data_IF_785919004541
#
_entry.id   IF_785919004541
#
_cell.length_a   1.000
_cell.length_b   1.000
_cell.length_c   1.000
_cell.angle_alpha   90.00
_cell.angle_beta   90.00
_cell.angle_gamma   90.00
#
_symmetry.space_group_name_H-M   'P 1'
#
loop_
_entity.id
_entity.type
_entity.pdbx_description
1 polymer ?
#
# COMPACT_ATOMS: atom_id res chain seq x y z
N UNK A 1 -5.04 23.83 -59.75
CA UNK A 1 -6.27 24.83 -59.60
C UNK A 1 -6.96 24.90 -58.62
N UNK A 2 -6.47 24.50 -57.81
CA UNK A 2 -6.35 25.53 -56.48
C UNK A 2 -7.34 26.15 -56.11
N UNK A 3 -7.10 26.26 -54.45
CA UNK A 3 -6.78 26.00 -53.69
C UNK A 3 -7.07 26.38 -52.29
N UNK A 4 -7.34 25.24 -51.60
CA UNK A 4 -8.18 25.00 -50.08
C UNK A 4 -6.69 25.41 -49.28
N UNK A 5 -6.48 26.76 -48.60
CA UNK A 5 -6.01 27.24 -47.84
C UNK A 5 -5.94 26.58 -46.47
N UNK A 6 -4.95 26.13 -45.39
CA UNK A 6 -5.41 25.17 -44.70
C UNK A 6 -4.24 25.48 -43.80
N UNK A 7 -4.37 25.83 -42.21
CA UNK A 7 -3.80 25.62 -41.44
C UNK A 7 -2.68 26.37 -40.58
N UNK A 8 -2.69 27.47 -40.46
CA UNK A 8 -2.39 28.57 -38.99
C UNK A 8 -2.62 28.44 -37.93
N UNK A 9 -3.16 27.91 -37.00
CA UNK A 9 -2.80 28.55 -35.37
C UNK A 9 -2.54 26.92 -34.93
N UNK A 10 -1.42 26.97 -34.13
CA UNK A 10 -0.79 26.30 -32.74
C UNK A 10 -1.51 27.05 -31.39
N UNK A 11 -2.22 26.19 -30.99
CA UNK A 11 -2.65 26.41 -29.84
C UNK A 11 -1.88 25.64 -28.45
N UNK A 12 -1.04 25.29 -28.46
CA UNK A 12 -0.72 24.79 -27.13
C UNK A 12 -1.38 25.10 -26.21
N UNK A 13 -1.77 24.20 -25.09
CA UNK A 13 -2.44 24.46 -24.17
C UNK A 13 -3.78 23.16 -23.78
N UNK A 14 -3.27 22.14 -23.79
CA UNK A 14 -3.32 20.60 -23.65
C UNK A 14 -3.49 21.13 -21.69
N UNK A 15 -4.58 21.57 -21.29
CA UNK A 15 -4.56 21.47 -19.53
C UNK A 15 -4.34 20.48 -18.82
N UNK A 16 -2.38 19.94 -18.23
CA UNK A 16 -3.16 18.71 -17.63
C UNK A 16 -4.15 18.63 -16.98
N UNK A 17 -4.60 17.28 -16.54
CA UNK A 17 -5.57 16.88 -15.83
C UNK A 17 -5.40 17.23 -14.28
N UNK A 18 -5.33 18.78 -13.61
CA UNK A 18 -4.93 18.51 -12.48
C UNK A 18 -5.84 17.47 -11.43
N UNK A 19 -4.72 16.68 -10.94
CA UNK A 19 -5.49 15.46 -10.16
C UNK A 19 -5.94 15.43 -8.22
N UNK A 20 -7.21 15.41 -8.93
CA UNK A 20 -7.82 15.48 -7.59
C UNK A 20 -7.94 14.91 -6.82
N UNK A 21 -7.52 15.04 -5.65
CA UNK A 21 -7.50 13.85 -4.96
C UNK A 21 -9.12 13.37 -3.93
N UNK A 22 -8.80 12.23 -4.35
CA UNK A 22 -10.04 11.22 -3.59
C UNK A 22 -11.73 12.01 -3.71
N UNK A 23 -12.41 12.27 -4.23
CA UNK A 23 -13.60 12.37 -4.52
C UNK A 23 -14.48 13.49 -3.44
N UNK A 24 -14.08 14.33 -3.46
CA UNK A 24 -15.29 15.36 -2.97
C UNK A 24 -14.17 16.92 -2.38
N UNK A 25 -14.62 18.27 -2.28
CA UNK A 25 -13.66 19.01 -2.47
C UNK A 25 -13.45 19.43 -1.02
N UNK A 26 -13.66 19.15 0.05
CA UNK A 26 -12.87 18.75 1.27
C UNK A 26 -12.01 18.37 1.66
N UNK A 27 -12.21 17.20 0.24
CA UNK A 27 -10.72 16.80 0.68
C UNK A 27 -9.34 17.49 0.25
N UNK A 28 -9.74 17.79 -0.61
CA UNK A 28 -8.49 18.58 -1.87
C UNK A 28 -8.42 19.87 -0.69
N UNK A 29 -9.11 20.61 0.03
CA UNK A 29 -9.15 21.77 0.92
C UNK A 29 -8.45 21.16 1.99
N UNK A 30 -8.57 20.25 2.74
CA UNK A 30 -7.44 19.59 3.75
C UNK A 30 -5.85 19.35 3.38
N UNK A 31 -6.74 18.96 2.10
CA UNK A 31 -4.48 18.84 1.44
C UNK A 31 -3.83 19.95 1.12
N UNK A 32 -4.78 20.74 0.74
CA UNK A 32 -4.04 21.79 1.11
C UNK A 32 -3.18 22.59 1.91
N UNK A 33 -4.49 22.47 3.21
CA UNK A 33 -4.64 22.92 4.57
C UNK A 33 -3.22 22.32 4.86
N UNK A 34 -3.01 21.03 4.82
CA UNK A 34 -1.83 20.79 5.14
C UNK A 34 -0.35 20.68 4.48
N UNK A 35 -0.69 21.51 3.18
CA UNK A 35 0.48 22.01 2.47
C UNK A 35 0.97 23.69 2.65
N UNK A 36 0.12 24.22 3.49
CA UNK A 36 0.09 25.63 3.64
C UNK A 36 1.56 26.66 4.19
N UNK A 37 1.74 27.78 4.29
CA UNK A 37 2.95 28.17 4.58
C UNK A 37 3.20 27.86 6.47
N UNK A 38 1.55 27.70 6.87
CA UNK A 38 2.07 27.61 8.53
C UNK A 38 2.42 26.45 9.23
N UNK A 39 2.13 25.40 7.90
CA UNK A 39 2.89 23.89 8.34
C UNK A 39 4.25 23.92 8.29
N UNK A 40 4.74 24.43 7.09
CA UNK A 40 6.41 25.13 6.76
C UNK A 40 6.72 25.56 7.94
N UNK A 41 6.28 26.47 8.77
CA UNK A 41 6.66 27.47 9.87
C UNK A 41 6.73 25.99 11.06
N UNK A 42 5.88 25.42 11.72
CA UNK A 42 5.59 24.60 12.42
C UNK A 42 6.71 23.58 12.10
N UNK A 43 7.04 22.89 11.14
CA UNK A 43 7.60 21.80 10.85
C UNK A 43 9.15 22.46 10.98
N UNK A 44 10.04 23.81 10.47
CA UNK A 44 11.05 24.27 10.79
C UNK A 44 11.05 24.33 11.98
N UNK A 45 10.34 25.39 12.99
CA UNK A 45 10.01 25.21 14.52
C UNK A 45 10.54 23.86 15.42
N UNK A 46 10.10 22.82 14.67
CA UNK A 46 10.30 21.64 15.45
C UNK A 46 11.66 20.87 15.13
N UNK A 47 12.46 21.20 14.36
CA UNK A 47 13.45 21.09 13.64
C UNK A 47 13.55 20.19 12.38
N UNK A 48 12.56 19.59 11.73
CA UNK A 48 12.37 19.09 11.25
C UNK A 48 12.89 19.30 9.81
N UNK A 49 14.01 19.77 9.85
CA UNK A 49 14.76 20.65 8.67
C UNK A 49 14.80 19.66 6.92
N UNK A 50 14.78 18.37 7.20
CA UNK A 50 14.71 17.24 5.52
C UNK A 50 13.52 16.03 5.67
N UNK A 51 12.94 16.12 4.99
CA UNK A 51 12.33 15.45 5.19
C UNK A 51 12.67 14.13 3.44
N UNK A 52 12.58 12.74 4.24
CA UNK A 52 12.85 11.52 3.22
C UNK A 52 11.29 10.46 3.23
N UNK A 53 11.60 10.24 2.13
CA UNK A 53 11.02 9.04 1.81
C UNK A 53 11.45 7.74 1.86
N UNK A 54 10.97 6.69 2.09
CA UNK A 54 11.76 5.40 1.14
C UNK A 54 10.37 3.86 1.24
N UNK A 55 10.83 3.58 0.10
CA UNK A 55 9.68 2.52 -0.53
C UNK A 55 10.40 1.27 0.09
N UNK A 56 9.59 0.53 1.11
CA UNK A 56 10.45 -0.51 1.77
C UNK A 56 9.57 -1.86 1.37
N UNK A 57 10.20 -3.04 0.94
CA UNK A 57 9.83 -4.21 1.17
C UNK A 57 9.95 -5.35 2.33
N UNK A 58 9.36 -5.80 2.71
CA UNK A 58 10.07 -6.82 3.81
C UNK A 58 8.77 -8.29 3.86
N UNK A 59 10.14 -9.39 4.34
CA UNK A 59 8.85 -10.81 4.50
C UNK A 59 8.56 -10.56 6.07
N UNK A 60 7.31 -10.49 6.29
CA UNK A 60 6.85 -10.25 7.70
C UNK A 60 6.73 -11.11 8.69
N UNK A 61 7.34 -12.37 8.38
CA UNK A 61 7.31 -13.49 9.04
C UNK A 61 7.34 -13.34 10.36
N UNK A 62 8.55 -12.89 10.62
CA UNK A 62 9.60 -12.62 11.68
C UNK A 62 8.82 -11.83 12.53
N UNK A 63 8.03 -11.20 11.93
CA UNK A 63 7.55 -9.84 12.97
C UNK A 63 6.68 -9.51 13.43
N UNK A 64 7.05 -9.15 14.73
CA UNK A 64 5.37 -8.98 15.17
C UNK A 64 4.57 -7.50 14.65
N UNK A 65 4.47 -7.66 13.23
CA UNK A 65 3.91 -6.30 12.85
C UNK A 65 5.17 -5.16 12.63
N UNK A 66 4.27 -3.62 11.47
CA UNK A 66 5.23 -2.46 11.33
C UNK A 66 5.62 -1.98 12.33
N UNK A 67 4.44 -1.47 13.69
CA UNK A 67 4.79 -0.83 14.33
C UNK A 67 5.77 -1.37 15.36
N UNK A 68 6.40 -0.21 15.46
CA UNK A 68 7.48 -0.47 16.95
C UNK A 68 6.32 -0.73 18.69
N UNK A 69 7.04 -1.55 19.29
CA UNK A 69 6.35 -2.29 20.32
C UNK A 69 7.32 -2.28 21.72
N UNK A 70 8.18 -1.27 21.93
CA UNK A 70 9.68 -1.37 22.50
C UNK A 70 10.75 -2.68 21.74
N UNK A 71 11.89 -2.50 22.82
CA UNK A 71 13.08 -3.03 22.34
C UNK A 71 12.88 -4.49 22.17
N UNK A 72 12.13 -5.26 22.78
CA UNK A 72 12.38 -6.82 22.70
C UNK A 72 11.52 -7.32 21.47
N UNK A 73 10.76 -6.63 21.27
CA UNK A 73 9.64 -7.06 20.20
C UNK A 73 10.28 -6.92 18.84
N UNK A 74 10.47 -7.76 18.13
CA UNK A 74 10.99 -7.60 16.26
C UNK A 74 10.29 -7.01 15.67
N UNK A 75 10.16 -5.46 15.34
CA UNK A 75 9.42 -4.84 14.30
C UNK A 75 10.03 -4.42 12.64
N UNK A 76 9.38 -4.25 12.14
CA UNK A 76 9.19 -3.63 10.32
C UNK A 76 10.40 -1.89 11.06
N UNK A 77 9.48 -1.26 11.98
CA UNK A 77 9.77 0.04 12.23
C UNK A 77 10.72 -0.36 13.17
N UNK A 78 11.14 -1.30 14.05
CA UNK A 78 12.53 -0.64 14.79
C UNK A 78 13.80 -1.17 14.12
N UNK A 79 13.74 -2.10 13.09
CA UNK A 79 14.60 -2.35 12.37
C UNK A 79 14.98 -0.85 10.87
N UNK A 80 14.11 -0.28 10.94
CA UNK A 80 14.49 0.14 10.11
C UNK A 80 14.65 1.62 10.85
N UNK A 81 14.59 2.41 11.67
CA UNK A 81 14.80 3.17 12.94
C UNK A 81 16.37 2.75 13.21
N UNK A 82 16.72 1.63 13.75
CA UNK A 82 17.92 1.35 14.29
C UNK A 82 19.10 2.17 13.14
N UNK A 83 18.46 1.75 11.80
CA UNK A 83 19.59 1.03 10.74
C UNK A 83 19.18 3.24 10.29
N UNK A 84 18.30 4.16 10.73
CA UNK A 84 18.43 5.13 10.11
C UNK A 84 18.97 6.13 11.12
N UNK A 85 18.65 5.71 12.56
CA UNK A 85 19.67 6.52 13.48
C UNK A 85 21.03 6.43 13.67
N UNK A 86 21.98 5.15 13.00
CA UNK A 86 23.27 5.18 12.25
C UNK A 86 23.75 5.94 11.04
N UNK A 87 22.76 5.59 10.36
CA UNK A 87 22.84 6.79 9.38
C UNK A 87 22.92 7.85 8.84
N UNK A 88 21.57 8.70 9.89
CA UNK A 88 21.38 9.75 10.36
C UNK A 88 22.01 10.67 11.36
N UNK A 89 22.17 10.11 12.30
CA UNK A 89 22.85 10.39 13.94
C UNK A 89 21.60 10.97 14.68
N UNK A 90 20.81 10.76 14.18
CA UNK A 90 19.29 11.05 14.72
C UNK A 90 18.97 10.48 15.73
N UNK A 91 17.87 10.29 17.13
CA UNK A 91 17.33 9.87 17.71
C UNK A 91 15.80 9.31 17.49
N UNK A 92 15.39 8.16 17.83
CA UNK A 92 14.13 7.50 17.40
C UNK A 92 13.14 8.57 17.52
N UNK A 93 12.89 9.58 18.39
CA UNK A 93 12.14 10.74 18.74
C UNK A 93 12.31 11.94 17.26
N UNK A 94 14.02 12.45 17.43
CA UNK A 94 13.87 13.03 15.98
C UNK A 94 13.51 12.57 14.91
N UNK A 95 14.09 10.64 14.08
CA UNK A 95 13.37 10.58 12.98
C UNK A 95 11.60 10.75 12.90
N UNK A 96 11.02 10.51 13.47
CA UNK A 96 9.49 10.15 14.10
C UNK A 96 8.82 9.81 12.13
N UNK A 97 9.86 8.35 12.45
CA UNK A 97 9.22 7.66 11.29
C UNK A 97 7.65 7.18 11.09
N UNK A 98 6.81 8.04 10.15
CA UNK A 98 5.92 7.18 9.77
C UNK A 98 5.65 5.89 8.64
N UNK A 99 4.65 5.34 8.39
CA UNK A 99 4.49 4.59 7.50
C UNK A 99 3.42 5.26 6.94
N UNK A 100 2.74 4.46 5.79
CA UNK A 100 1.92 4.80 4.99
C UNK A 100 0.30 4.08 5.22
N UNK A 101 1.08 3.02 5.78
CA UNK A 101 -0.42 1.88 6.57
C UNK A 101 0.42 1.07 7.32
N UNK A 102 0.26 0.97 9.03
CA UNK A 102 0.26 -0.32 9.87
C UNK A 102 0.30 -1.83 9.24
N UNK A 103 1.16 -2.91 8.92
CA UNK A 103 0.98 -4.21 8.25
C UNK A 103 1.02 -4.58 9.97
N UNK A 104 0.38 -5.66 9.93
CA UNK A 104 -0.32 -6.84 11.68
C UNK A 104 1.12 -7.78 11.44
N UNK A 105 1.38 -8.57 12.46
CA UNK A 105 2.17 -9.57 12.90
C UNK A 105 2.41 -10.51 11.19
N UNK A 106 3.30 -10.97 10.85
CA UNK A 106 3.06 -11.61 9.64
C UNK A 106 2.82 -11.19 8.41
N UNK A 107 2.14 -10.11 8.32
CA UNK A 107 1.71 -9.79 7.06
C UNK A 107 3.39 -9.18 6.26
N UNK A 108 3.49 -9.56 4.98
CA UNK A 108 4.43 -9.24 4.26
C UNK A 108 4.27 -7.55 3.32
N UNK A 109 5.02 -6.87 2.93
CA UNK A 109 4.94 -5.70 2.09
C UNK A 109 5.78 -5.81 0.40
N UNK A 110 5.48 -5.24 -0.21
CA UNK A 110 6.72 -5.05 -1.74
C UNK A 110 6.61 -3.44 -1.72
N UNK A 111 5.54 -3.04 -1.27
CA UNK A 111 5.82 -1.47 -1.69
C UNK A 111 5.32 -0.65 -0.24
N UNK A 112 5.64 -1.05 0.59
CA UNK A 112 5.39 0.47 2.08
C UNK A 112 6.09 1.17 1.66
N UNK A 113 5.14 2.39 1.72
CA UNK A 113 6.23 3.51 1.73
C UNK A 113 5.95 4.30 3.39
N UNK A 114 7.48 4.40 3.94
CA UNK A 114 7.88 5.40 5.36
C UNK A 114 8.67 6.63 4.69
N UNK A 115 8.10 7.53 5.62
CA UNK A 115 9.27 9.02 5.38
C UNK A 115 9.59 9.26 6.98
N UNK A 116 10.34 10.08 7.22
CA UNK A 116 11.35 10.52 8.27
C UNK A 116 11.84 11.61 7.73
N UNK A 117 12.24 12.56 9.13
CA UNK A 117 12.88 13.51 9.00
C UNK A 117 14.07 13.31 9.87
N UNK A 118 15.26 14.07 9.30
CA UNK A 118 16.80 14.09 9.04
C UNK A 118 16.92 15.62 9.70
N UNK A 119 17.86 15.93 10.65
CA UNK A 119 18.61 16.98 11.37
C UNK A 119 19.28 17.90 10.27
N UNK A 120 20.33 16.82 9.43
CA UNK A 120 21.10 16.76 8.56
C UNK A 120 20.96 16.42 7.44
N UNK A 121 20.93 17.34 6.34
CA UNK A 121 21.00 16.61 4.93
C UNK A 121 21.88 15.16 4.59
N UNK A 122 21.48 14.36 3.64
CA UNK A 122 22.17 13.06 3.23
C UNK A 122 22.44 13.57 1.97
N UNK A 123 23.77 13.43 1.77
CA UNK A 123 24.07 14.34 0.55
C UNK A 123 24.36 12.99 -0.58
N UNK A 124 24.02 11.78 -0.43
CA UNK A 124 24.21 10.74 -1.41
C UNK A 124 23.10 9.66 -1.22
N UNK A 125 21.70 9.88 -1.66
CA UNK A 125 20.73 8.53 -1.36
C UNK A 125 20.78 7.45 -1.60
N UNK A 126 21.54 7.42 -2.56
CA UNK A 126 22.05 6.08 -3.36
C UNK A 126 23.20 5.29 -2.45
N UNK A 127 24.11 6.25 -1.60
CA UNK A 127 24.70 5.52 -1.11
C UNK A 127 24.40 5.11 0.51
N UNK A 128 23.25 6.51 0.98
CA UNK A 128 22.42 6.39 2.09
C UNK A 128 21.67 4.48 2.03
N UNK A 129 20.89 4.64 0.68
CA UNK A 129 20.02 3.58 0.70
C UNK A 129 21.06 1.91 0.49
N UNK A 130 22.25 2.08 -0.54
CA UNK A 130 23.08 0.85 0.22
C UNK A 130 23.88 0.77 1.74
N UNK A 131 24.20 1.55 2.24
CA UNK A 131 24.48 1.39 3.40
C UNK A 131 23.39 0.64 4.56
N UNK A 132 21.87 1.94 4.24
CA UNK A 132 21.14 1.12 5.02
C UNK A 132 20.54 -0.63 4.85
N UNK A 133 20.63 -1.00 2.95
CA UNK A 133 20.61 -2.59 2.58
C UNK A 133 21.61 -3.38 3.22
N UNK A 134 22.80 -2.99 3.85
CA UNK A 134 24.19 -3.66 4.39
C UNK A 134 24.17 -3.84 5.79
N UNK A 135 23.05 -2.96 6.46
CA UNK A 135 22.64 -3.06 7.93
C UNK A 135 21.37 -4.03 8.30
N UNK A 136 20.30 -3.78 7.40
CA UNK A 136 18.82 -4.44 7.63
C UNK A 136 19.11 -5.69 7.35
N UNK A 137 18.62 -6.74 8.00
CA UNK A 137 18.23 -8.07 7.81
C UNK A 137 17.91 -8.32 6.51
N UNK A 138 18.18 -9.94 6.14
CA UNK A 138 17.64 -9.97 4.96
C UNK A 138 16.09 -10.03 4.14
N UNK A 139 15.74 -10.16 4.95
CA UNK A 139 13.80 -10.01 5.04
C UNK A 139 13.40 -8.59 5.10
N UNK A 140 14.35 -7.33 5.00
CA UNK A 140 14.05 -6.10 5.05
C UNK A 140 14.75 -5.21 3.90
N UNK A 141 14.50 -4.67 2.80
CA UNK A 141 14.55 -3.79 2.13
C UNK A 141 14.60 -2.52 1.57
N UNK A 142 15.13 -1.11 1.51
CA UNK A 142 15.06 -0.50 0.59
C UNK A 142 15.18 -0.40 -0.72
N UNK A 143 14.03 -0.43 -1.09
CA UNK A 143 13.65 -0.55 -2.50
C UNK A 143 14.54 0.92 -3.13
N UNK A 144 14.05 1.71 -3.01
CA UNK A 144 14.25 3.21 -3.11
C UNK A 144 14.00 4.23 -2.03
N UNK A 145 14.55 5.42 -1.95
CA UNK A 145 15.14 6.36 -1.41
C UNK A 145 15.09 7.89 -1.82
N UNK A 146 14.38 8.74 -1.58
CA UNK A 146 14.17 9.97 -2.34
C UNK A 146 13.97 11.20 -0.93
N UNK A 147 14.06 12.18 -1.80
CA UNK A 147 13.54 13.90 -0.86
C UNK A 147 12.22 13.60 -1.94
N UNK A 148 10.83 13.54 -0.77
CA UNK A 148 9.91 14.17 -1.22
C UNK A 148 9.77 15.62 -1.12
N UNK A 149 8.41 16.09 -1.23
CA UNK A 149 7.78 17.40 -0.70
C UNK A 149 8.02 17.78 0.52
N UNK A 150 8.54 18.66 1.48
CA UNK A 150 8.99 18.78 2.88
C UNK A 150 7.80 18.57 3.78
N UNK A 151 6.54 18.80 3.38
CA UNK A 151 5.46 18.65 4.37
C UNK A 151 4.92 17.09 3.81
N UNK A 152 5.59 16.42 3.13
CA UNK A 152 5.18 15.01 2.90
C UNK A 152 4.75 13.98 4.17
N UNK A 153 3.53 13.06 4.37
CA UNK A 153 3.34 12.05 5.34
C UNK A 153 2.65 11.14 5.03
N UNK A 154 3.66 10.15 4.81
CA UNK A 154 3.36 8.87 4.18
C UNK A 154 1.76 8.22 4.14
N UNK A 155 1.51 8.80 5.37
CA UNK A 155 -0.23 8.08 5.74
C UNK A 155 -1.28 9.01 5.46
N UNK A 156 -1.15 10.40 5.56
CA UNK A 156 -1.90 10.97 5.17
C UNK A 156 -2.50 11.78 4.00
N UNK A 157 -1.09 12.05 2.98
CA UNK A 157 -1.41 11.60 1.34
C UNK A 157 -1.12 10.94 1.23
N UNK A 158 -1.64 9.67 1.09
CA UNK A 158 -1.68 8.40 0.39
C UNK A 158 -3.74 8.23 0.15
N UNK A 159 -3.74 8.41 -0.96
CA UNK A 159 -4.92 8.18 -1.97
C UNK A 159 -5.28 6.91 -2.02
N UNK A 160 -4.64 5.62 -2.61
CA UNK A 160 -4.84 4.75 -2.34
C UNK A 160 -3.83 3.58 -1.96
N UNK A 161 -4.58 2.02 -1.72
CA UNK A 161 -3.52 1.16 -1.02
C UNK A 161 -3.80 0.05 -2.06
N UNK A 162 -3.01 -0.59 -2.76
CA UNK A 162 -3.00 -2.20 -3.30
C UNK A 162 -3.04 -3.34 -2.54
N UNK A 163 -3.57 -4.37 -1.86
CA UNK A 163 -3.10 -5.20 -1.09
C UNK A 163 -3.48 -6.51 -1.92
N UNK A 164 -2.50 -7.68 -1.90
CA UNK A 164 -2.91 -9.24 -2.65
C UNK A 164 -3.12 -10.20 -1.66
N UNK A 165 -3.82 -10.80 -1.52
CA UNK A 165 -3.81 -11.61 -1.08
C UNK A 165 -3.81 -13.30 -1.42
N UNK A 166 -2.68 -14.06 -1.68
CA UNK A 166 -2.65 -15.23 -2.16
C UNK A 166 -3.21 -16.13 -1.09
N UNK A 167 -3.83 -16.73 -2.09
CA UNK A 167 -4.80 -18.48 -1.70
C UNK A 167 -3.51 -19.54 -2.51
N UNK A 168 -3.25 -20.71 -1.78
CA UNK A 168 -3.01 -21.98 -2.36
C UNK A 168 -4.80 -22.96 -2.63
N UNK A 169 -4.46 -22.67 -4.12
CA UNK A 169 -5.99 -23.39 -4.59
C UNK A 169 -5.75 -24.80 -4.58
N UNK A 170 -4.89 -25.05 -4.89
CA UNK A 170 -4.34 -26.30 -4.97
C UNK A 170 -5.44 -27.46 -3.62
N UNK A 171 -5.69 -29.04 -4.11
CA UNK A 171 -6.30 -30.18 -3.26
C UNK A 171 -4.85 -30.53 -1.93
N UNK A 172 -3.48 -30.29 -2.49
CA UNK A 172 -2.54 -30.65 -2.47
C UNK A 172 -1.74 -29.21 -2.00
N UNK A 173 -1.76 -28.22 -0.86
CA UNK A 173 -1.09 -27.34 -0.76
C UNK A 173 1.03 -27.81 -1.19
N UNK A 174 1.13 -26.64 -2.09
CA UNK A 174 3.18 -26.98 -2.04
C UNK A 174 3.81 -26.25 -1.08
N UNK A 175 5.07 -27.49 -0.63
CA UNK A 175 5.63 -27.27 0.44
C UNK A 175 6.27 -25.41 0.14
N UNK A 176 6.53 -25.34 -1.23
CA UNK A 176 7.45 -23.53 -1.44
C UNK A 176 6.21 -22.34 -1.22
N UNK A 177 5.16 -22.76 -1.20
CA UNK A 177 4.10 -21.48 -1.53
C UNK A 177 3.25 -21.33 -0.19
N UNK A 178 4.02 -22.36 1.15
CA UNK A 178 3.27 -22.46 2.34
C UNK A 178 3.81 -21.03 3.07
N UNK A 179 4.47 -19.84 2.79
CA UNK A 179 5.05 -18.67 3.65
C UNK A 179 4.31 -17.47 2.22
N UNK A 180 3.90 -17.75 2.21
CA UNK A 180 3.55 -16.57 1.02
C UNK A 180 2.06 -17.16 0.41
N UNK A 181 1.24 -18.08 0.94
CA UNK A 181 -0.10 -18.25 0.38
C UNK A 181 -0.48 -18.73 1.38
N UNK A 182 -1.81 -18.90 1.57
CA UNK A 182 -3.18 -19.41 2.15
C UNK A 182 -3.48 -20.79 2.03
N UNK A 183 -3.33 -22.02 2.09
CA UNK A 183 -4.19 -23.39 1.70
C UNK A 183 -5.80 -23.15 2.47
N UNK A 184 -6.47 -22.95 1.53
CA UNK A 184 -8.18 -22.83 2.07
C UNK A 184 -8.31 -24.53 2.48
N UNK A 185 -8.35 -25.13 3.49
CA UNK A 185 -8.62 -25.99 4.15
C UNK A 185 -8.76 -27.15 3.34
N UNK A 186 -9.50 -28.24 3.59
CA UNK A 186 -9.16 -29.62 3.05
C UNK A 186 -9.95 -29.43 1.34
N UNK A 187 -10.57 -28.44 1.23
CA UNK A 187 -11.29 -28.48 0.15
C UNK A 187 -10.70 -26.61 -0.82
N UNK A 188 -10.64 -26.71 -2.02
CA UNK A 188 -10.39 -25.48 -3.08
C UNK A 188 -11.94 -24.52 -2.78
N UNK A 189 -11.86 -23.68 -2.92
CA UNK A 189 -12.44 -22.38 -2.82
C UNK A 189 -13.03 -22.64 -4.59
N UNK A 190 -14.73 -22.13 -4.34
CA UNK A 190 -15.12 -22.19 -5.76
C UNK A 190 -14.62 -20.71 -6.25
N UNK A 191 -14.02 -20.58 -7.46
CA UNK A 191 -13.56 -19.24 -7.65
C UNK A 191 -14.55 -18.35 -8.31
N UNK A 192 -15.40 -19.05 -8.83
CA UNK A 192 -16.92 -18.13 -9.39
C UNK A 192 -17.39 -17.31 -8.16
N UNK A 193 -17.52 -18.25 -7.04
CA UNK A 193 -18.14 -18.24 -5.91
C UNK A 193 -17.31 -17.02 -5.01
N UNK A 194 -15.98 -17.02 -5.22
CA UNK A 194 -15.08 -15.97 -4.95
C UNK A 194 -15.04 -14.83 -5.36
N UNK A 195 -15.11 -14.68 -6.96
CA UNK A 195 -15.42 -13.48 -7.64
C UNK A 195 -16.80 -12.54 -7.19
N UNK A 196 -17.85 -13.14 -7.31
CA UNK A 196 -19.48 -12.57 -7.13
C UNK A 196 -18.96 -12.33 -5.79
N UNK A 197 -18.85 -12.94 -4.34
CA UNK A 197 -18.57 -12.58 -3.22
C UNK A 197 -17.47 -11.27 -3.51
N UNK A 198 -16.76 -11.28 -3.85
CA UNK A 198 -15.76 -9.95 -3.85
C UNK A 198 -16.44 -8.92 -4.85
N UNK A 199 -17.70 -8.79 -5.22
CA UNK A 199 -17.90 -8.19 -5.87
C UNK A 199 -19.06 -7.33 -5.30
N UNK A 200 -19.66 -8.26 -4.13
CA UNK A 200 -20.55 -7.69 -2.82
C UNK A 200 -19.89 -6.34 -1.54
N UNK A 201 -18.37 -6.57 -2.13
CA UNK A 201 -17.57 -5.74 -1.14
C UNK A 201 -16.92 -4.39 -1.74
N UNK A 202 -17.59 -4.32 -3.29
CA UNK A 202 -16.91 -2.94 -3.93
C UNK A 202 -17.48 -1.68 -3.13
N UNK A 203 -17.12 -0.52 -3.65
CA UNK A 203 -17.99 0.45 -3.31
C UNK A 203 -17.38 1.41 -2.06
N UNK A 204 -18.40 2.44 -1.61
CA UNK A 204 -18.44 3.11 -0.46
C UNK A 204 -19.54 2.33 0.51
N UNK A 205 -18.56 2.12 1.68
CA UNK A 205 -19.32 1.36 2.75
C UNK A 205 -19.06 1.29 4.29
N UNK A 206 -19.87 1.19 5.46
CA UNK A 206 -19.57 0.88 6.83
C UNK A 206 -19.08 -0.42 6.79
N UNK A 207 -17.29 -0.45 6.85
CA UNK A 207 -16.58 -1.78 7.17
C UNK A 207 -16.63 -2.53 8.89
N UNK A 208 -17.67 -2.08 9.54
CA UNK A 208 -17.30 -2.27 11.00
C UNK A 208 -17.11 -3.79 10.91
N UNK A 209 -18.04 -4.71 10.58
CA UNK A 209 -18.06 -5.86 10.69
C UNK A 209 -16.48 -6.34 10.19
N UNK A 210 -16.09 -5.95 9.22
CA UNK A 210 -14.83 -6.45 8.79
C UNK A 210 -12.77 -5.84 9.77
N UNK A 211 -14.00 -5.00 10.93
CA UNK A 211 -13.24 -4.31 11.43
C UNK A 211 -12.46 -5.10 13.04
N UNK A 212 -11.23 -4.95 13.57
CA UNK A 212 -10.98 -4.60 14.80
C UNK A 212 -10.72 -3.73 15.53
N UNK A 213 -11.24 -3.31 16.63
CA UNK A 213 -11.46 -2.53 17.69
C UNK A 213 -9.77 -1.96 17.96
N UNK A 214 -9.42 -0.70 17.22
CA UNK A 214 -7.83 -0.25 17.20
C UNK A 214 -7.72 -0.37 18.92
N UNK A 215 -6.50 -0.62 19.49
CA UNK A 215 -5.93 0.07 20.85
C UNK A 215 -5.60 0.94 21.23
N UNK A 216 -5.82 1.53 19.94
CA UNK A 216 -5.14 3.14 19.88
C UNK A 216 -6.07 4.30 20.29
N UNK A 217 -7.28 3.94 20.23
CA UNK A 217 -8.10 4.96 20.56
C UNK A 217 -8.41 5.20 22.20
N UNK A 218 -8.30 6.95 21.85
CA UNK A 218 -9.29 7.14 23.34
C UNK A 218 -10.46 6.60 23.82
N UNK A 219 -10.99 6.35 24.85
CA UNK A 219 -12.39 5.49 24.99
C UNK A 219 -13.83 6.13 24.63
N UNK A 220 -13.75 7.16 23.98
CA UNK A 220 -14.94 8.36 23.64
C UNK A 220 -14.45 9.05 22.28
N UNK A 221 -13.40 7.82 21.33
CA UNK A 221 -13.30 8.56 19.95
C UNK A 221 -14.51 7.75 18.82
N UNK A 222 -15.24 7.58 18.15
CA UNK A 222 -16.34 7.14 17.40
C UNK A 222 -15.68 6.46 16.23
N UNK A 223 -14.83 5.42 16.02
CA UNK A 223 -14.27 4.91 14.63
C UNK A 223 -14.77 5.12 13.50
N UNK A 224 -14.50 6.51 12.41
CA UNK A 224 -15.15 6.10 11.00
C UNK A 224 -14.74 4.90 10.47
N UNK A 225 -15.60 3.85 10.51
CA UNK A 225 -15.25 2.77 10.06
C UNK A 225 -16.09 2.92 8.34
N UNK A 226 -16.22 3.77 7.42
CA UNK A 226 -16.70 3.96 6.39
C UNK A 226 -15.70 4.36 5.60
N UNK A 227 -15.21 3.15 4.78
CA UNK A 227 -14.01 3.13 3.41
C UNK A 227 -14.94 2.76 1.95
N UNK A 228 -14.04 3.03 1.07
CA UNK A 228 -14.26 3.24 -0.38
C UNK A 228 -13.49 1.67 -1.03
N UNK A 229 -13.74 0.52 -1.41
CA UNK A 229 -13.06 -0.04 -1.83
C UNK A 229 -13.79 0.04 -3.61
N UNK A 230 -12.39 0.37 -3.98
CA UNK A 230 -12.73 0.64 -5.67
C UNK A 230 -12.38 -0.46 -6.88
N UNK A 231 -12.04 -1.47 -6.46
CA UNK A 231 -11.48 -2.82 -6.74
C UNK A 231 -11.38 -4.02 -6.04
N UNK A 232 -11.94 -5.33 -6.53
CA UNK A 232 -11.78 -6.29 -5.70
C UNK A 232 -11.53 -7.51 -7.13
N UNK A 233 -10.38 -7.80 -6.99
CA UNK A 233 -10.37 -9.28 -8.50
C UNK A 233 -10.34 -10.43 -7.71
N UNK A 234 -9.94 -11.05 -8.54
CA UNK A 234 -10.09 -12.67 -8.31
C UNK A 234 -8.93 -13.40 -9.54
N UNK A 235 -7.97 -13.43 -9.27
CA UNK A 235 -6.81 -13.89 -10.37
C UNK A 235 -6.17 -15.16 -10.40
N UNK A 236 -5.90 -15.84 -10.76
CA UNK A 236 -5.65 -16.92 -11.04
C UNK A 236 -4.07 -16.17 -11.94
N UNK A 237 -2.87 -17.44 -10.97
CA UNK A 237 -1.98 -17.14 -11.40
C UNK A 237 -1.01 -18.38 -12.52
N UNK A 238 -1.08 -18.36 -13.52
CA UNK A 238 -1.13 -19.27 -14.36
C UNK A 238 -0.05 -20.11 -14.03
N UNK A 239 -0.10 -21.84 -14.51
CA UNK A 239 1.28 -22.16 -13.95
C UNK A 239 1.47 -22.99 -12.33
N UNK A 240 1.04 -22.23 -11.48
CA UNK A 240 1.41 -21.93 -10.47
C UNK A 240 0.33 -22.65 -9.05
N UNK A 241 -1.25 -22.98 -9.73
CA UNK A 241 -2.52 -23.45 -8.26
C UNK A 241 -2.62 -22.17 -7.07
N UNK A 242 -1.59 -20.91 -7.70
CA UNK A 242 -2.04 -19.97 -6.67
C UNK A 242 -3.21 -19.08 -7.79
N UNK A 243 -4.05 -18.51 -6.44
CA UNK A 243 -4.79 -17.88 -6.39
C UNK A 243 -4.65 -16.58 -5.51
N UNK A 244 -4.94 -15.12 -6.61
CA UNK A 244 -5.04 -13.93 -5.74
C UNK A 244 -6.05 -13.15 -5.58
N UNK A 245 -5.98 -13.05 -4.64
CA UNK A 245 -7.31 -11.86 -4.15
C UNK A 245 -6.68 -10.16 -4.17
N UNK A 246 -7.04 -9.76 -5.50
CA UNK A 246 -6.26 -8.21 -5.22
C UNK A 246 -7.70 -7.22 -4.71
N UNK A 247 -7.27 -6.16 -4.04
CA UNK A 247 -8.28 -5.45 -2.94
C UNK A 247 -7.39 -3.70 -3.45
N UNK A 248 -8.49 -2.81 -4.35
CA UNK A 248 -7.56 -1.27 -3.79
C UNK A 248 -8.90 -0.67 -2.95
N UNK A 249 -8.46 0.64 -2.26
CA UNK A 249 -9.53 0.97 -1.80
C UNK A 249 -8.61 2.30 -1.47
N UNK A 250 -9.33 3.33 -0.66
CA UNK A 250 -9.34 4.59 -0.38
C UNK A 250 -8.34 4.67 1.18
N UNK A 251 -7.78 3.41 1.60
CA UNK A 251 -7.33 3.11 3.04
C UNK A 251 -8.27 1.63 3.39
N UNK A 252 -7.09 0.99 4.23
CA UNK A 252 -8.10 -0.09 5.40
C UNK A 252 -8.10 0.42 6.68
N UNK A 253 -8.87 -0.49 7.72
CA UNK A 253 -9.17 -0.35 8.64
C UNK A 253 -8.59 -1.49 9.47
N UNK A 254 -7.79 -1.45 10.71
CA UNK A 254 -6.85 -2.51 11.31
C UNK A 254 -7.86 -3.89 11.15
N UNK A 255 -6.88 -4.42 10.46
CA UNK A 255 -6.92 -6.00 10.12
C UNK A 255 -8.46 -6.37 8.98
N UNK A 256 -8.91 -4.84 8.06
CA UNK A 256 -10.12 -5.22 7.77
C UNK A 256 -9.96 -6.17 6.42
N UNK A 257 -8.53 -6.26 5.52
CA UNK A 257 -8.31 -6.74 4.59
C UNK A 257 -8.32 -8.76 4.74
N UNK A 258 -7.89 -9.04 5.91
CA UNK A 258 -7.64 -10.38 6.21
C UNK A 258 -9.05 -11.01 6.96
N UNK A 259 -10.19 -9.65 7.55
CA UNK A 259 -11.43 -10.75 7.64
C UNK A 259 -12.45 -10.60 7.04
N UNK A 260 -12.22 -9.40 5.56
CA UNK A 260 -12.70 -9.94 4.48
C UNK A 260 -12.42 -11.06 3.72
N UNK A 261 -11.33 -11.36 3.83
CA UNK A 261 -10.59 -12.70 3.45
C UNK A 261 -11.16 -13.93 3.68
N UNK A 262 -11.25 -13.78 5.29
CA UNK A 262 -11.69 -14.82 5.82
C UNK A 262 -13.28 -15.36 5.61
N UNK A 263 -14.03 -14.11 5.38
CA UNK A 263 -15.82 -14.16 5.05
C UNK A 263 -15.65 -14.78 3.77
N UNK A 264 -15.21 -14.02 2.82
CA UNK A 264 -15.04 -14.56 1.39
C UNK A 264 -14.57 -15.85 1.66
N UNK A 265 -13.48 -16.71 1.85
CA UNK A 265 -13.46 -18.07 1.94
C UNK A 265 -14.24 -18.80 2.62
N UNK A 266 -15.48 -18.63 3.69
CA UNK A 266 -16.06 -19.17 4.01
C UNK A 266 -17.24 -19.52 2.91
N UNK A 267 -17.74 -19.00 2.54
CA UNK A 267 -18.81 -18.54 0.89
C UNK A 267 -18.25 -19.05 0.07
N UNK A 268 -17.21 -19.13 -0.44
CA UNK A 268 -16.00 -19.61 -1.35
C UNK A 268 -16.23 -21.09 -1.08
N UNK A 269 -15.97 -21.78 -0.18
CA UNK A 269 -16.18 -23.14 0.19
C UNK A 269 -17.23 -23.57 0.73
N UNK A 270 -18.34 -23.05 0.56
CA UNK A 270 -20.05 -23.48 0.49
C UNK A 270 -20.18 -23.29 2.09
N UNK A 271 -19.58 -22.99 2.96
CA UNK A 271 -20.28 -23.05 4.57
C UNK A 271 -20.99 -21.74 4.99
N UNK A 272 -20.94 -20.67 4.44
CA UNK A 272 -21.51 -19.48 4.33
C UNK A 272 -22.34 -19.28 2.78
N UNK A 273 -23.91 -19.03 2.91
CA UNK A 273 -24.79 -18.22 1.48
C UNK A 273 -24.06 -16.85 0.87
N UNK A 274 -24.13 -16.23 0.19
CA UNK A 274 -23.97 -15.25 -0.23
C UNK A 274 -25.61 -14.08 0.73
N UNK A 275 -26.63 -14.61 1.10
CA UNK A 275 -27.14 -13.89 2.26
C UNK A 275 -26.54 -13.96 3.62
N UNK A 276 -25.87 -14.96 3.90
CA UNK A 276 -25.48 -14.78 5.03
C UNK A 276 -23.85 -13.13 4.84
N UNK A 277 -23.48 -13.66 4.05
CA UNK A 277 -22.35 -12.48 3.56
C UNK A 277 -22.98 -11.44 3.61
N UNK A 278 -24.14 -10.60 3.18
CA UNK A 278 -25.39 -9.48 2.49
C UNK A 278 -25.43 -8.95 4.44
N UNK A 279 -25.78 -10.28 5.55
CA UNK A 279 -26.22 -10.29 6.60
C UNK A 279 -24.86 -10.07 7.90
N UNK A 280 -23.48 -10.20 7.37
CA UNK A 280 -22.53 -9.59 7.94
C UNK A 280 -22.44 -8.65 7.37
N UNK A 281 -22.38 -8.10 6.47
CA UNK A 281 -22.26 -6.54 5.99
C UNK A 281 -23.10 -5.12 6.66
N UNK A 282 -24.20 -6.12 6.38
CA UNK A 282 -25.90 -5.18 7.10
C UNK A 282 -25.54 -5.15 8.18
N UNK A 283 -25.37 -5.84 9.77
CA UNK A 283 -24.99 -5.76 10.60
C UNK A 283 -24.22 -5.33 11.67
N UNK A 284 -23.22 -4.69 10.66
CA UNK A 284 -22.26 -3.87 11.07
C UNK A 284 -21.46 -4.06 12.90
N UNK A 285 -21.28 -5.22 12.83
CA UNK A 285 -20.28 -6.00 14.08
C UNK A 285 -19.47 -7.29 13.55
N UNK A 286 -18.44 -6.81 13.87
CA UNK A 286 -17.23 -7.81 14.18
C UNK A 286 -17.30 -9.09 14.52
N UNK A 287 -18.57 -9.28 15.65
CA UNK A 287 -18.63 -10.62 16.32
C UNK A 287 -18.98 -11.42 15.55
N UNK A 288 -20.12 -11.06 14.53
CA UNK A 288 -20.83 -12.14 13.91
C UNK A 288 -20.11 -12.78 13.04
N UNK A 289 -19.12 -11.60 12.25
CA UNK A 289 -18.48 -11.94 11.26
C UNK A 289 -17.18 -13.32 11.14
N UNK A 290 -16.71 -14.14 10.69
CA UNK A 290 -16.14 -15.50 11.20
C UNK A 290 -14.59 -14.73 10.98
N UNK A 291 -13.87 -15.66 11.19
CA UNK A 291 -12.37 -15.31 12.29
C UNK A 291 -11.66 -14.83 10.43
N UNK A 292 -10.64 -13.71 10.55
CA UNK A 292 -10.17 -12.71 9.33
C UNK A 292 -8.74 -14.25 8.81
N UNK A 293 -8.83 -14.11 8.06
CA UNK A 293 -7.55 -15.33 7.30
C UNK A 293 -5.99 -14.89 8.02
N UNK A 294 -5.08 -15.69 7.85
CA UNK A 294 -3.77 -15.73 8.02
C UNK A 294 -3.20 -14.40 7.68
N UNK A 295 -2.34 -14.26 8.40
CA UNK A 295 -1.46 -12.77 8.03
C UNK A 295 -0.70 -12.96 6.29
N UNK A 296 0.45 -14.52 6.73
CA UNK A 296 0.86 -15.14 6.00
C UNK A 296 0.88 -15.10 3.91
N UNK A 297 -0.43 -14.70 3.79
CA UNK A 297 -1.27 -15.01 2.75
C UNK A 297 -1.06 -13.33 2.08
N UNK A 298 -1.21 -12.16 3.04
CA UNK A 298 -1.50 -10.83 2.71
C UNK A 298 -0.21 -10.10 2.35
N UNK A 299 -0.16 -9.07 1.20
CA UNK A 299 0.88 -8.39 1.09
C UNK A 299 -0.09 -6.94 0.62
N UNK A 300 0.77 -5.80 1.06
CA UNK A 300 0.63 -4.76 0.96
C UNK A 300 1.61 -4.16 -0.24
N UNK A 301 1.06 -4.28 -1.47
CA UNK A 301 1.64 -4.14 -2.60
C UNK A 301 1.98 -2.58 -3.53
N UNK A 302 1.08 -1.84 -3.36
CA UNK A 302 1.36 -0.29 -3.58
C UNK A 302 0.59 0.58 -2.93
N UNK A 303 1.03 2.03 -2.82
CA UNK A 303 0.53 3.13 -1.88
C UNK A 303 0.81 4.07 -2.91
N UNK A 304 -0.81 4.59 -3.38
CA UNK A 304 -0.54 5.85 -4.37
C UNK A 304 -0.42 7.53 -3.55
N UNK A 305 -0.20 8.14 -3.86
CA UNK A 305 0.08 9.23 -3.93
C UNK A 305 0.26 10.46 -4.79
N UNK A 306 -0.42 11.86 -4.69
CA UNK A 306 -1.03 12.77 -5.76
C UNK A 306 1.01 12.80 -6.13
N UNK A 307 0.93 13.46 -7.55
CA UNK A 307 2.49 13.90 -7.91
C UNK A 307 3.15 14.50 -7.25
N UNK A 308 2.60 15.47 -6.92
CA UNK A 308 3.06 17.04 -6.30
C UNK A 308 3.66 17.12 -4.47
N UNK A 309 3.31 16.09 -4.32
CA UNK A 309 3.38 15.81 -2.86
C UNK A 309 4.79 14.29 -2.75
N UNK A 310 4.39 13.52 -3.75
CA UNK A 310 5.08 12.64 -3.89
C UNK A 310 5.77 11.87 -5.52
N UNK A 311 6.77 12.44 -6.28
CA UNK A 311 7.62 12.04 -6.71
C UNK A 311 8.43 11.12 -7.26
N UNK A 312 8.46 9.22 -7.04
CA UNK A 312 9.23 8.82 -6.30
C UNK A 312 10.55 9.21 -7.61
N UNK A 313 11.49 8.60 -7.36
CA UNK A 313 12.68 8.41 -8.55
C UNK A 313 12.57 7.77 -9.71
N UNK A 314 12.13 8.32 -10.76
CA UNK A 314 12.14 7.69 -11.68
C UNK A 314 12.70 6.44 -12.06
N UNK A 315 12.20 5.46 -11.87
CA UNK A 315 12.66 3.84 -11.76
C UNK A 315 12.56 3.85 -13.41
N UNK A 316 14.04 3.41 -13.61
CA UNK A 316 14.05 2.16 -15.03
C UNK A 316 13.10 1.01 -15.17
N UNK A 317 11.86 1.57 -14.82
CA UNK A 317 11.34 0.41 -16.10
C UNK A 317 11.84 0.14 -17.44
N UNK A 318 12.36 -0.64 -17.64
CA UNK A 318 12.97 -0.76 -18.86
C UNK A 318 12.25 -2.61 -19.08
N UNK A 319 11.05 -2.37 -19.25
CA UNK A 319 10.74 -3.20 -20.42
C UNK A 319 10.90 -2.65 -21.51
N UNK A 320 12.03 -3.72 -22.44
CA UNK A 320 12.48 -3.38 -23.67
C UNK A 320 11.63 -3.36 -24.45
N UNK A 321 11.30 -2.79 -25.26
CA UNK A 321 10.63 -3.08 -27.17
C UNK A 321 11.91 -2.63 -27.62
N UNK A 322 12.81 -3.90 -27.70
CA UNK A 322 13.80 -3.89 -28.98
C UNK A 322 12.49 -3.91 -30.55
N UNK A 323 12.24 -2.85 -30.85
CA UNK A 323 12.12 -2.62 -31.93
C UNK A 323 13.04 -2.79 -32.94
N UNK A 324 14.03 -3.41 -33.28
CA UNK A 324 14.36 -3.23 -34.79
C UNK A 324 13.12 -3.14 -35.44
N UNK A 325 13.65 -2.23 -36.15
CA UNK A 325 12.91 -1.91 -37.75
C UNK A 325 13.94 -1.90 -38.50
N UNK A 326 14.12 -1.88 -39.73
CA UNK A 326 15.47 -1.88 -41.00
C UNK A 326 15.13 -0.28 -41.16
N UNK A 327 16.42 0.37 -41.31
CA UNK A 327 16.39 1.24 -42.57
C UNK A 327 17.72 1.04 -43.37
N UNK A 328 17.68 -0.02 -44.18
CA UNK A 328 18.51 -0.39 -45.19
C UNK A 328 18.68 0.67 -46.32
N UNK A 329 19.17 1.97 -45.60
CA UNK A 329 19.79 2.78 -47.35
C UNK A 329 21.31 3.23 -47.16
N UNK A 330 22.15 3.15 -48.41
CA UNK A 330 23.41 3.22 -48.53
C UNK A 330 23.93 4.61 -48.67
N UNK A 331 25.42 5.19 -48.63
CA UNK A 331 25.89 5.16 -49.09
C UNK A 331 27.86 5.87 -48.73
N UNK A 332 28.58 5.37 -49.96
CA UNK A 332 29.51 5.71 -49.86
C UNK A 332 30.78 4.46 -49.48
#
# INVERSE_FOLDING_TARGET
MDSFDVGGDRADGADEPTCVYGEGDWRNAAFEASMGASQLDAHEALERVKTYAMKVSYDGERYVGFQYQGETKKTIQGELERCLMKLTGNDRDGLKLGASGRTDSGVHARGQIVHFYAKKPLEDLRRAKKAMNGMLPDDIRVDEFWEPHPLFHARFHATRKTYWYYLDARETADAFSRKYAHQVGWKPPDLDILRQACSMLVGTMDYQSFCNTSRDKAKNETQNTVRTIYRMDVVEEPHTGLVRVEVEGSGFLYRQVRNMIGALLVVATGRYSFDDLQRIIDAKDRKIAPMGAPAKGLFLMRVDYPKRVLTPPVGRDGDGDDDDDDDVVAAA
#
